data_IF_657606026362
#
_entry.id   IF_657606026362
#
_cell.length_a   1.000
_cell.length_b   1.000
_cell.length_c   1.000
_cell.angle_alpha   90.00
_cell.angle_beta   90.00
_cell.angle_gamma   90.00
#
_symmetry.space_group_name_H-M   'P 1'
#
loop_
_entity.id
_entity.type
_entity.pdbx_description
1 polymer ?
#
# COMPACT_ATOMS: atom_id res chain seq x y z
N UNK A 1 -15.38 9.33 9.34
CA UNK A 1 -14.76 8.31 8.07
C UNK A 1 -15.80 7.13 7.63
N UNK A 2 -15.96 7.54 6.65
CA UNK A 2 -16.98 6.67 5.80
C UNK A 2 -16.52 5.13 5.36
N UNK A 3 -17.10 3.99 5.42
CA UNK A 3 -16.95 2.93 5.38
C UNK A 3 -17.46 2.34 4.03
N UNK A 4 -16.40 1.97 3.20
CA UNK A 4 -17.01 1.52 1.64
C UNK A 4 -16.44 -0.18 1.37
N UNK A 5 -16.97 -0.81 0.37
CA UNK A 5 -16.15 -2.25 -0.15
C UNK A 5 -15.52 -1.47 -1.48
N UNK A 6 -14.73 -2.74 -1.72
CA UNK A 6 -13.96 -2.43 -2.81
C UNK A 6 -14.49 -1.58 -4.56
N UNK A 7 -15.36 -2.26 -3.84
CA UNK A 7 -16.73 -1.76 -5.17
C UNK A 7 -17.50 -0.87 -5.76
N UNK A 8 -17.21 -0.04 -4.21
CA UNK A 8 -18.02 1.41 -4.29
C UNK A 8 -16.96 2.44 -3.85
N UNK A 9 -15.74 2.64 -4.19
CA UNK A 9 -14.66 3.24 -3.89
C UNK A 9 -14.56 4.39 -4.96
N UNK A 10 -14.51 5.68 -5.27
CA UNK A 10 -14.42 6.71 -5.85
C UNK A 10 -13.09 6.72 -6.61
N UNK A 11 -13.09 6.02 -7.66
CA UNK A 11 -11.77 6.27 -8.06
C UNK A 11 -11.47 7.61 -8.51
N UNK A 12 -12.75 8.29 -9.42
CA UNK A 12 -12.19 9.58 -10.06
C UNK A 12 -12.12 10.74 -8.93
N UNK A 13 -12.61 10.46 -7.79
CA UNK A 13 -12.26 11.21 -6.51
C UNK A 13 -10.67 10.98 -6.35
N UNK A 14 -10.19 9.93 -6.26
CA UNK A 14 -9.14 9.87 -5.69
C UNK A 14 -8.33 10.60 -6.93
N UNK A 15 -8.61 10.44 -7.95
CA UNK A 15 -7.62 10.89 -9.23
C UNK A 15 -7.43 12.00 -9.62
N UNK A 16 -8.70 13.01 -8.56
CA UNK A 16 -8.69 14.22 -8.30
C UNK A 16 -7.61 14.93 -7.58
N UNK A 17 -7.23 13.96 -6.59
CA UNK A 17 -6.22 14.32 -5.68
C UNK A 17 -5.54 15.01 -6.24
N UNK A 18 -4.73 16.15 -5.83
CA UNK A 18 -3.69 17.08 -6.24
C UNK A 18 -2.09 15.93 -5.75
N UNK A 19 -0.95 16.56 -6.71
CA UNK A 19 0.88 15.58 -6.10
C UNK A 19 1.07 16.63 -5.22
N UNK A 20 2.04 16.11 -4.16
CA UNK A 20 2.64 16.81 -3.59
C UNK A 20 3.95 17.68 -4.35
N UNK A 21 3.98 18.47 -3.98
CA UNK A 21 4.82 19.83 -4.69
C UNK A 21 6.59 18.95 -4.88
N UNK A 22 7.44 19.24 -5.77
CA UNK A 22 8.85 18.86 -6.48
C UNK A 22 9.65 19.31 -5.50
N UNK A 23 10.44 19.20 -4.39
CA UNK A 23 11.58 19.88 -3.77
C UNK A 23 12.49 20.24 -4.32
N UNK A 24 12.44 21.67 -4.73
CA UNK A 24 13.91 22.26 -5.27
C UNK A 24 14.97 21.07 -4.78
N UNK A 25 15.74 20.97 -5.89
CA UNK A 25 16.89 19.80 -5.93
C UNK A 25 18.06 20.37 -7.31
N UNK A 26 18.84 19.99 -6.70
CA UNK A 26 20.15 20.44 -7.81
C UNK A 26 19.82 19.87 -9.44
N UNK A 27 20.44 20.94 -10.51
CA UNK A 27 19.51 19.96 -11.63
C UNK A 27 20.04 18.82 -12.15
N UNK A 28 20.75 18.17 -12.11
CA UNK A 28 21.39 17.07 -12.26
C UNK A 28 20.65 15.68 -11.75
N UNK A 29 19.99 16.26 -10.25
CA UNK A 29 20.03 14.87 -9.34
C UNK A 29 17.83 14.98 -9.56
N UNK A 30 17.15 15.42 -10.30
CA UNK A 30 15.68 15.44 -10.02
C UNK A 30 15.40 14.16 -10.10
N UNK A 31 14.85 13.89 -9.06
CA UNK A 31 13.72 12.73 -10.21
C UNK A 31 12.60 13.36 -10.52
N UNK A 32 11.90 12.83 -11.11
CA UNK A 32 10.81 13.15 -11.83
C UNK A 32 9.45 12.61 -11.21
N UNK A 33 9.89 11.50 -9.96
CA UNK A 33 9.05 11.08 -9.88
C UNK A 33 8.00 12.13 -8.53
N UNK A 34 6.92 11.85 -8.25
CA UNK A 34 6.06 12.63 -7.59
C UNK A 34 4.66 11.66 -7.17
N UNK A 35 4.87 12.38 -5.78
CA UNK A 35 3.98 11.09 -4.45
C UNK A 35 2.46 12.50 -4.59
N UNK A 36 1.26 11.22 -4.13
CA UNK A 36 0.01 12.05 -4.16
C UNK A 36 0.01 12.80 -3.05
N UNK A 37 -0.66 13.65 -2.50
CA UNK A 37 -0.49 14.41 -1.53
C UNK A 37 -1.91 13.70 -0.68
N UNK A 38 -1.54 12.51 -0.21
CA UNK A 38 -2.53 12.13 0.82
C UNK A 38 -1.91 11.01 1.90
N UNK A 39 -2.12 10.97 2.84
CA UNK A 39 -2.16 10.07 3.79
C UNK A 39 -2.71 8.42 3.62
N UNK A 40 -2.14 7.62 3.58
CA UNK A 40 -3.33 6.14 3.17
C UNK A 40 -2.50 5.26 4.35
N UNK A 41 -3.33 4.13 4.32
CA UNK A 41 -2.98 3.50 5.69
C UNK A 41 -3.55 1.92 5.42
N UNK A 42 -2.93 1.07 5.85
CA UNK A 42 -3.25 -0.37 5.04
C UNK A 42 -3.00 -1.16 6.72
N UNK A 43 -3.71 -1.77 6.61
CA UNK A 43 -4.02 -2.68 7.87
C UNK A 43 -5.05 -4.40 7.62
N UNK A 44 -4.38 -5.59 7.99
CA UNK A 44 -5.30 -6.75 8.02
C UNK A 44 -5.84 -6.74 9.63
N UNK A 45 -6.63 -7.63 9.41
CA UNK A 45 -7.28 -8.51 10.42
C UNK A 45 -6.91 -10.12 10.43
N UNK A 46 -6.28 -10.81 11.58
CA UNK A 46 -6.16 -12.27 11.12
C UNK A 46 -6.77 -12.87 12.08
N UNK A 47 -6.95 -14.16 11.46
CA UNK A 47 -7.23 -15.26 12.65
C UNK A 47 -6.39 -16.94 12.72
N UNK A 48 -6.32 -17.36 13.67
CA UNK A 48 -5.61 -18.52 14.33
C UNK A 48 -6.27 -19.64 13.71
N UNK A 49 -6.06 -20.51 13.11
CA UNK A 49 -7.43 -21.56 12.39
C UNK A 49 -6.12 -23.02 13.11
N UNK A 50 -6.51 -22.89 15.10
CA UNK A 50 -5.65 -24.24 15.65
C UNK A 50 -5.29 -25.33 15.04
N UNK A 51 -6.38 -25.84 14.22
CA UNK A 51 -6.39 -27.19 13.77
C UNK A 51 -5.06 -27.01 12.76
N UNK A 52 -5.05 -26.33 12.32
CA UNK A 52 -3.60 -26.17 11.17
C UNK A 52 -2.28 -25.22 11.52
N UNK A 53 -2.36 -24.57 12.38
CA UNK A 53 -1.97 -23.57 13.14
C UNK A 53 -1.11 -22.46 12.21
N UNK A 54 -1.90 -22.25 11.16
CA UNK A 54 -2.14 -20.92 10.10
C UNK A 54 -2.86 -19.92 10.62
N UNK A 55 -2.16 -18.49 10.81
CA UNK A 55 -2.82 -17.55 10.70
C UNK A 55 -3.54 -17.13 8.99
N UNK A 56 -4.51 -16.87 9.17
CA UNK A 56 -5.50 -16.49 7.78
C UNK A 56 -5.66 -15.00 8.20
N UNK A 57 -5.83 -13.95 7.20
CA UNK A 57 -6.57 -12.66 7.02
C UNK A 57 -7.96 -13.05 6.64
N UNK A 58 -8.55 -12.43 6.87
CA UNK A 58 -10.19 -12.43 6.98
C UNK A 58 -10.78 -11.13 6.91
N UNK A 59 -10.30 -10.09 7.46
CA UNK A 59 -10.49 -8.90 6.64
C UNK A 59 -9.15 -8.16 6.81
N UNK A 60 -9.36 -7.25 5.36
CA UNK A 60 -8.08 -5.82 5.01
C UNK A 60 -9.20 -4.48 5.01
N UNK A 61 -8.35 -3.42 5.45
CA UNK A 61 -8.81 -2.25 5.27
C UNK A 61 -7.41 -1.15 4.75
N UNK A 62 -8.18 -0.59 4.10
CA UNK A 62 -7.43 0.26 3.25
C UNK A 62 -7.61 1.65 3.62
N UNK A 63 -7.20 2.68 4.38
CA UNK A 63 -7.83 3.90 5.17
C UNK A 63 -7.27 5.33 4.13
N UNK A 64 -8.24 5.58 3.11
CA UNK A 64 -7.71 6.59 1.34
C UNK A 64 -8.40 8.02 2.45
N UNK A 65 -7.99 9.11 2.23
CA UNK A 65 -8.27 10.11 2.82
C UNK A 65 -9.20 10.15 4.43
N UNK A 66 -10.69 10.55 3.66
CA UNK A 66 -11.90 9.81 5.00
C UNK A 66 -12.23 8.92 4.52
N UNK A 67 -12.44 7.68 3.94
CA UNK A 67 -12.65 6.56 3.44
C UNK A 67 -11.99 5.74 3.68
N UNK A 68 -12.62 4.25 4.46
CA UNK A 68 -12.00 3.33 4.79
C UNK A 68 -12.25 2.17 3.62
N UNK A 69 -11.72 1.67 2.87
CA UNK A 69 -12.44 0.83 2.06
C UNK A 69 -12.02 -0.85 2.86
N UNK A 70 -12.77 -1.67 2.81
CA UNK A 70 -12.94 -3.11 3.64
C UNK A 70 -13.40 -4.56 2.71
N UNK A 71 -12.42 -5.02 2.65
CA UNK A 71 -12.45 -6.32 1.79
C UNK A 71 -11.99 -6.98 3.09
N UNK A 72 -12.26 -8.48 1.99
CA UNK A 72 -11.96 -9.81 2.83
C UNK A 72 -11.72 -10.70 2.04
N UNK A 73 -11.30 -10.53 0.85
CA UNK A 73 -10.54 -11.31 0.18
C UNK A 73 -9.21 -10.86 -0.60
N UNK A 74 -7.66 -11.78 -0.50
CA UNK A 74 -7.15 -11.15 -1.08
C UNK A 74 -7.48 -11.23 -2.46
N UNK A 75 -8.06 -11.47 -3.76
CA UNK A 75 -8.49 -11.39 -4.87
C UNK A 75 -8.95 -10.11 -5.17
N UNK A 76 -10.02 -9.81 -4.17
CA UNK A 76 -10.30 -8.37 -4.10
C UNK A 76 -9.63 -7.12 -3.34
N UNK A 77 -8.31 -7.44 -2.83
CA UNK A 77 -7.50 -6.76 -2.20
C UNK A 77 -6.29 -6.32 -3.72
N UNK A 78 -5.81 -7.49 -4.79
CA UNK A 78 -5.05 -7.45 -6.03
C UNK A 78 -6.00 -6.55 -6.89
N UNK A 79 -7.34 -6.79 -7.20
CA UNK A 79 -8.08 -6.13 -7.62
C UNK A 79 -7.94 -4.52 -7.66
N UNK A 80 -8.32 -4.03 -6.23
CA UNK A 80 -8.73 -3.14 -5.77
C UNK A 80 -7.21 -2.05 -6.08
N UNK A 81 -6.18 -2.89 -5.56
CA UNK A 81 -4.80 -2.34 -5.89
C UNK A 81 -4.47 -2.02 -7.12
N UNK A 82 -4.38 -2.57 -7.69
CA UNK A 82 -4.08 -2.59 -9.76
C UNK A 82 -4.87 -1.59 -9.92
N UNK A 83 -6.26 -1.69 -9.84
CA UNK A 83 -7.23 -0.34 -9.90
C UNK A 83 -6.75 0.83 -9.82
N UNK A 84 -6.65 0.93 -8.69
CA UNK A 84 -6.02 2.18 -7.64
C UNK A 84 -4.06 2.28 -8.48
N UNK A 85 -3.49 1.11 -9.00
CA UNK A 85 -2.22 1.45 -9.25
C UNK A 85 -2.47 2.42 -10.55
N UNK A 86 -3.75 1.72 -11.32
CA UNK A 86 -3.93 1.98 -13.21
C UNK A 86 -4.33 3.82 -13.19
N UNK A 87 -5.36 4.32 -11.52
CA UNK A 87 -5.49 6.20 -11.70
C UNK A 87 -4.07 6.70 -11.41
N UNK A 88 -2.71 6.38 -11.49
CA UNK A 88 -1.87 6.71 -10.94
C UNK A 88 -0.90 6.96 -12.28
N UNK A 89 -0.15 8.42 -12.65
CA UNK A 89 0.18 8.26 -13.89
C UNK A 89 1.70 7.82 -13.97
N UNK A 90 1.93 8.14 -15.15
CA UNK A 90 3.68 7.87 -15.54
C UNK A 90 4.39 8.65 -14.12
N UNK A 91 5.32 8.13 -13.44
CA UNK A 91 6.58 8.62 -12.59
C UNK A 91 5.68 8.97 -11.33
N UNK A 92 4.42 8.45 -11.24
CA UNK A 92 3.89 8.98 -9.63
C UNK A 92 3.70 7.88 -8.82
N UNK A 93 3.31 8.29 -8.11
CA UNK A 93 3.38 7.03 -6.86
C UNK A 93 2.49 7.67 -5.84
N UNK A 94 2.32 6.52 -4.79
CA UNK A 94 0.95 6.56 -3.58
C UNK A 94 2.01 6.01 -2.62
N UNK A 95 1.82 6.91 -1.27
CA UNK A 95 2.56 6.35 -0.34
C UNK A 95 1.60 5.22 0.77
N UNK A 96 1.55 4.27 1.17
CA UNK A 96 0.43 3.35 1.66
C UNK A 96 1.64 3.28 3.14
N UNK A 97 0.85 4.01 4.43
CA UNK A 97 1.78 3.07 5.15
C UNK A 97 0.62 1.76 6.45
N UNK A 98 2.13 1.05 6.76
CA UNK A 98 1.16 0.32 7.40
C UNK A 98 2.31 -0.17 8.90
N UNK A 99 1.55 -0.53 10.05
CA UNK A 99 2.20 -0.20 11.15
C UNK A 99 2.98 -1.19 11.44
N UNK A 100 2.71 -2.71 11.09
CA UNK A 100 4.08 -3.73 10.91
C UNK A 100 4.12 -4.18 9.86
N UNK A 101 5.19 -3.58 8.79
CA UNK A 101 4.98 -4.15 7.22
C UNK A 101 5.80 -5.72 7.42
N UNK A 102 6.39 -5.58 8.44
CA UNK A 102 6.86 -7.25 8.40
C UNK A 102 6.24 -8.13 8.48
N UNK A 103 5.20 -7.83 9.67
CA UNK A 103 4.15 -8.86 9.38
C UNK A 103 2.82 -8.89 8.47
N UNK A 104 2.69 -7.85 7.81
CA UNK A 104 1.85 -7.75 6.22
C UNK A 104 2.46 -8.28 5.86
N UNK A 105 3.93 -8.24 5.41
CA UNK A 105 4.47 -8.66 3.66
C UNK A 105 4.43 -10.35 4.19
N UNK A 106 4.61 -10.51 5.13
CA UNK A 106 4.29 -12.17 5.65
C UNK A 106 3.06 -12.76 4.45
N UNK A 107 1.96 -12.05 4.40
CA UNK A 107 0.28 -12.86 3.79
C UNK A 107 1.21 -12.13 1.90
N UNK A 108 1.54 -10.72 1.67
CA UNK A 108 1.62 -9.79 0.67
C UNK A 108 2.55 -11.16 -0.31
N UNK A 109 3.62 -11.54 0.25
CA UNK A 109 4.63 -12.49 -0.68
C UNK A 109 3.78 -13.74 -1.28
N UNK A 110 2.94 -13.87 -0.53
CA UNK A 110 2.42 -15.25 -0.76
C UNK A 110 1.24 -14.95 -2.21
N UNK A 111 0.80 -13.49 -2.15
CA UNK A 111 0.02 -13.30 -3.23
C UNK A 111 0.41 -12.79 -4.69
N UNK A 112 1.58 -11.85 -4.32
CA UNK A 112 2.31 -10.99 -5.09
C UNK A 112 3.60 -11.08 -5.54
N UNK A 113 3.74 -11.40 -6.53
CA UNK A 113 5.42 -11.07 -6.77
C UNK A 113 6.19 -10.48 -6.80
N UNK A 114 7.00 -10.00 -5.48
CA UNK A 114 7.87 -8.92 -5.44
C UNK A 114 9.09 -9.71 -6.24
N UNK A 115 9.59 -8.29 -6.60
CA UNK A 115 11.18 -8.27 -7.29
C UNK A 115 12.15 -7.77 -5.85
N UNK A 116 13.66 -8.10 -6.65
CA UNK A 116 14.47 -7.53 -5.26
C UNK A 116 14.44 -6.18 -5.27
N UNK A 117 14.41 -5.41 -6.60
CA UNK A 117 14.38 -3.91 -6.69
C UNK A 117 12.79 -3.28 -5.93
N UNK A 118 11.79 -4.24 -5.54
CA UNK A 118 10.65 -3.43 -5.03
C UNK A 118 10.89 -4.26 -3.18
N UNK A 119 11.86 -4.26 -2.99
CA UNK A 119 11.75 -4.31 -1.70
C UNK A 119 12.93 -3.96 -0.96
N UNK A 120 12.92 -3.07 0.01
CA UNK A 120 13.81 -2.76 0.79
C UNK A 120 14.02 -2.78 2.34
N UNK A 121 15.04 -4.02 2.73
CA UNK A 121 14.76 -4.31 4.11
C UNK A 121 15.80 -3.59 5.17
N UNK A 122 16.29 -3.95 6.54
CA UNK A 122 17.59 -3.43 6.77
C UNK A 122 17.97 -4.87 7.27
N UNK A 123 19.12 -5.17 7.25
CA UNK A 123 19.86 -6.29 7.81
C UNK A 123 18.84 -7.73 6.88
N UNK A 124 18.27 -7.77 6.12
CA UNK A 124 17.77 -9.01 5.59
C UNK A 124 16.09 -9.25 6.72
N UNK A 125 16.19 -8.55 7.61
CA UNK A 125 15.02 -9.46 8.83
C UNK A 125 13.69 -8.37 8.62
N UNK A 126 13.98 -6.97 8.57
CA UNK A 126 12.88 -6.55 8.98
C UNK A 126 12.36 -5.50 7.43
N UNK A 127 11.29 -5.72 6.82
CA UNK A 127 10.75 -4.88 5.69
C UNK A 127 10.67 -3.80 6.19
N UNK A 128 11.19 -2.83 5.35
CA UNK A 128 10.79 -1.27 5.57
C UNK A 128 10.24 -0.66 4.77
N UNK A 129 9.98 -1.49 3.34
CA UNK A 129 9.31 -0.43 1.84
C UNK A 129 9.08 -1.98 1.08
N UNK A 130 8.06 -1.97 0.54
CA UNK A 130 7.64 -2.81 -0.59
C UNK A 130 6.89 -2.31 -1.48
N UNK A 131 7.17 -2.63 -2.47
CA UNK A 131 6.23 -1.37 -3.91
C UNK A 131 5.25 -2.23 -4.65
N UNK A 132 3.96 -2.29 -4.85
CA UNK A 132 3.41 -3.19 -5.65
C UNK A 132 2.88 -2.26 -6.68
N UNK A 133 3.21 -3.04 -8.32
CA UNK A 133 2.62 -2.12 -9.45
C UNK A 133 3.61 -1.78 -9.75
N UNK A 134 4.88 -1.09 -9.35
CA UNK A 134 5.91 -0.14 -9.51
C UNK A 134 5.10 1.05 -9.01
N UNK A 135 3.95 1.78 -8.53
CA UNK A 135 3.91 2.56 -7.82
C UNK A 135 3.16 2.62 -6.59
N UNK A 136 2.73 1.86 -5.73
CA UNK A 136 2.01 1.69 -4.79
C UNK A 136 3.32 1.16 -3.64
N UNK A 137 3.58 2.45 -2.62
CA UNK A 137 4.72 2.24 -1.69
C UNK A 137 4.53 1.78 -0.58
N UNK A 138 4.43 0.29 -0.10
CA UNK A 138 3.54 0.39 1.39
C UNK A 138 5.22 0.61 2.38
N UNK A 139 4.83 1.58 3.20
CA UNK A 139 6.04 1.77 4.52
C UNK A 139 5.50 1.47 5.93
N UNK A 140 6.77 1.05 6.08
CA UNK A 140 6.73 0.67 7.57
C UNK A 140 6.41 1.88 8.36
N UNK A 141 5.28 2.52 9.19
CA UNK A 141 5.09 3.52 9.94
C UNK A 141 5.70 3.45 11.20
N UNK A 142 6.28 2.04 11.90
CA UNK A 142 6.36 1.69 12.71
C UNK A 142 8.07 2.38 13.42
N UNK A 143 9.11 2.52 12.58
CA UNK A 143 9.68 3.17 12.28
C UNK A 143 9.93 5.21 12.45
N UNK A 144 8.73 5.25 12.59
CA UNK A 144 8.84 6.31 12.80
C UNK A 144 8.43 6.99 13.77
N UNK A 145 7.79 5.96 15.06
CA UNK A 145 7.12 6.33 16.19
C UNK A 145 8.65 6.45 17.22
#
# INVERSE_FOLDING_TARGET
MRIVKPDEFDFEAFEKIPYQKRKRGNPGTRSKLRYKDIVTAFDIETTRLAEIEQCIMYIWQWAIDDVCVIGRTWEEFLDFSKKLSDRLGEKEKLVIFVHNLSYEFTFLKGIYEFTTKDIFSLDGRKILKCTMHGNLEFRCSYLHS
#
